data_IF_562860889005
#
_entry.id   IF_562860889005
#
_cell.length_a   1.000
_cell.length_b   1.000
_cell.length_c   1.000
_cell.angle_alpha   90.00
_cell.angle_beta   90.00
_cell.angle_gamma   90.00
#
_symmetry.space_group_name_H-M   'P 1'
#
loop_
_entity.id
_entity.type
_entity.pdbx_description
1 polymer ?
#
# COMPACT_ATOMS: atom_id res chain seq x y z
N UNK A 1 31.58 -8.06 -33.78
CA UNK A 1 30.61 -8.09 -34.08
C UNK A 1 31.11 -6.52 -35.26
N UNK A 2 31.66 -6.72 -36.65
CA UNK A 2 31.78 -6.35 -37.74
C UNK A 2 30.62 -4.97 -37.84
N UNK A 3 31.26 -3.84 -38.25
CA UNK A 3 30.30 -2.37 -38.06
C UNK A 3 29.41 -2.55 -39.00
N UNK A 4 29.07 -3.55 -39.72
CA UNK A 4 27.99 -3.84 -40.98
C UNK A 4 26.95 -4.55 -40.38
N UNK A 5 27.53 -5.69 -39.16
CA UNK A 5 26.29 -6.33 -38.54
C UNK A 5 25.87 -5.52 -37.18
N UNK A 6 26.52 -4.40 -37.07
CA UNK A 6 25.63 -3.39 -36.04
C UNK A 6 24.40 -2.69 -36.60
N UNK A 7 24.47 -1.99 -38.12
CA UNK A 7 23.70 -1.70 -38.73
C UNK A 7 23.00 -1.85 -39.10
N UNK A 8 22.84 -2.98 -39.10
CA UNK A 8 21.87 -4.11 -39.98
C UNK A 8 20.97 -4.34 -38.77
N UNK A 9 21.49 -4.82 -37.36
CA UNK A 9 20.66 -5.02 -36.01
C UNK A 9 20.20 -3.81 -35.74
N UNK A 10 20.72 -2.70 -36.19
CA UNK A 10 19.80 -1.38 -35.73
C UNK A 10 19.07 -1.19 -36.68
N UNK A 11 19.09 -1.38 -38.22
CA UNK A 11 17.77 -1.40 -38.91
C UNK A 11 16.42 -2.34 -38.26
N UNK A 12 16.90 -3.48 -37.89
CA UNK A 12 15.92 -4.99 -37.60
C UNK A 12 15.24 -4.38 -36.59
N UNK A 13 15.86 -3.72 -35.56
CA UNK A 13 15.57 -3.13 -33.95
C UNK A 13 14.31 -1.69 -34.50
N UNK A 14 15.00 -1.00 -35.27
CA UNK A 14 14.13 0.19 -35.19
C UNK A 14 13.01 0.03 -36.26
N UNK A 15 12.94 -0.59 -37.31
CA UNK A 15 11.84 -1.50 -38.02
C UNK A 15 10.47 -2.04 -37.43
N UNK A 16 10.91 -2.63 -36.17
CA UNK A 16 10.13 -2.81 -35.16
C UNK A 16 9.11 -4.11 -35.53
N UNK A 17 9.29 -4.50 -36.79
CA UNK A 17 8.35 -5.83 -36.79
C UNK A 17 8.68 -7.29 -36.44
N UNK A 18 9.95 -7.49 -36.22
CA UNK A 18 10.36 -8.86 -35.88
C UNK A 18 10.35 -8.94 -34.07
N UNK A 19 10.16 -9.62 -33.27
CA UNK A 19 10.15 -10.00 -32.06
C UNK A 19 11.67 -9.67 -31.82
N UNK A 20 12.09 -9.11 -30.24
CA UNK A 20 13.40 -8.85 -30.13
C UNK A 20 14.39 -10.12 -29.91
N UNK A 21 13.55 -11.57 -29.71
CA UNK A 21 14.04 -13.22 -29.22
C UNK A 21 14.32 -13.23 -30.83
N UNK A 22 13.56 -13.25 -32.33
CA UNK A 22 13.40 -13.71 -33.35
C UNK A 22 15.21 -12.81 -34.05
N UNK A 23 15.07 -11.09 -33.34
CA UNK A 23 16.23 -10.70 -33.42
C UNK A 23 17.52 -11.22 -33.40
N UNK A 24 17.35 -11.59 -32.07
CA UNK A 24 18.33 -12.38 -31.18
C UNK A 24 19.30 -13.31 -32.14
N UNK A 25 18.02 -13.97 -32.68
CA UNK A 25 18.47 -15.41 -32.82
C UNK A 25 19.31 -14.98 -34.32
N UNK A 26 18.79 -14.42 -34.76
CA UNK A 26 19.22 -13.76 -36.56
C UNK A 26 20.57 -13.17 -36.01
N UNK A 27 20.86 -12.82 -35.34
CA UNK A 27 22.43 -12.19 -35.27
C UNK A 27 23.40 -13.13 -34.19
N UNK A 28 23.18 -14.24 -33.45
CA UNK A 28 23.32 -14.85 -32.99
C UNK A 28 23.55 -14.65 -31.55
N UNK A 29 22.98 -13.36 -31.26
CA UNK A 29 23.10 -12.56 -29.43
C UNK A 29 21.71 -13.20 -28.68
N UNK A 30 22.02 -13.08 -27.42
CA UNK A 30 20.48 -13.37 -26.40
C UNK A 30 19.76 -11.82 -26.33
N UNK A 31 18.50 -11.99 -26.33
CA UNK A 31 17.52 -10.98 -26.64
C UNK A 31 17.94 -9.48 -25.45
N UNK A 32 18.63 -10.12 -24.12
CA UNK A 32 19.03 -8.98 -23.07
C UNK A 32 20.49 -8.45 -23.86
N UNK A 33 21.22 -8.68 -24.55
CA UNK A 33 22.10 -7.92 -25.56
C UNK A 33 21.80 -7.33 -26.28
N UNK A 34 20.56 -7.42 -27.21
CA UNK A 34 20.12 -6.50 -28.37
C UNK A 34 19.48 -5.17 -27.11
N UNK A 35 18.49 -5.69 -26.41
CA UNK A 35 18.03 -4.03 -25.61
C UNK A 35 19.02 -3.34 -24.73
N UNK A 36 20.36 -4.13 -24.16
CA UNK A 36 21.55 -3.09 -23.38
C UNK A 36 22.21 -2.75 -25.24
N UNK A 37 22.22 -3.62 -26.04
CA UNK A 37 22.61 -2.08 -26.98
C UNK A 37 22.15 -1.24 -27.69
N UNK A 38 21.00 -1.35 -27.33
CA UNK A 38 19.50 -0.50 -27.97
C UNK A 38 19.77 0.86 -27.23
N UNK A 39 20.06 0.64 -25.66
CA UNK A 39 19.56 1.66 -24.53
C UNK A 39 20.96 2.45 -24.68
N UNK A 40 22.23 1.65 -25.12
CA UNK A 40 23.21 1.88 -24.98
C UNK A 40 23.65 3.00 -25.95
N UNK A 41 23.19 2.68 -27.51
CA UNK A 41 23.24 3.58 -28.45
C UNK A 41 21.89 4.65 -28.95
N UNK A 42 20.94 4.05 -28.05
CA UNK A 42 19.21 5.39 -27.86
C UNK A 42 19.21 5.01 -29.25
N UNK A 43 18.64 3.92 -29.22
CA UNK A 43 17.71 3.07 -30.90
C UNK A 43 16.48 3.57 -29.86
N UNK A 44 15.84 3.91 -31.34
CA UNK A 44 13.86 3.91 -31.09
C UNK A 44 13.11 2.94 -31.79
N UNK A 45 12.46 2.17 -31.43
CA UNK A 45 11.79 1.37 -32.03
C UNK A 45 10.34 1.83 -32.43
N UNK A 46 10.01 1.48 -33.43
CA UNK A 46 8.66 1.97 -34.33
C UNK A 46 7.99 0.95 -33.63
N UNK A 47 6.38 1.04 -33.17
CA UNK A 47 5.86 0.54 -32.60
C UNK A 47 4.95 -0.25 -33.92
N UNK A 48 4.90 -0.97 -34.29
CA UNK A 48 4.12 -1.87 -35.52
C UNK A 48 2.88 -2.61 -34.32
N UNK A 49 1.42 -2.27 -34.58
CA UNK A 49 0.75 -2.95 -34.13
C UNK A 49 0.63 -4.21 -34.69
N UNK A 50 0.92 -5.25 -33.38
CA UNK A 50 0.69 -6.58 -34.33
C UNK A 50 -0.97 -6.96 -34.56
N UNK A 51 -1.55 -7.49 -35.48
CA UNK A 51 -2.68 -8.57 -35.81
C UNK A 51 -2.37 -9.61 -35.27
N UNK A 52 -3.15 -9.80 -34.89
CA UNK A 52 -3.59 -11.10 -33.39
C UNK A 52 -2.77 -12.34 -33.40
N UNK A 53 -2.18 -13.33 -33.17
CA UNK A 53 -2.58 -14.47 -33.06
C UNK A 53 -2.04 -14.76 -31.44
N UNK A 54 -2.74 -14.87 -30.53
CA UNK A 54 -2.61 -15.29 -28.67
C UNK A 54 -2.65 -16.94 -28.39
N UNK A 55 -1.88 -17.67 -28.62
CA UNK A 55 -2.28 -19.18 -28.45
C UNK A 55 -1.97 -18.95 -26.72
N UNK A 56 -3.27 -19.09 -26.24
CA UNK A 56 -3.39 -18.83 -24.57
C UNK A 56 -2.25 -20.60 -23.75
N UNK A 57 -1.39 -20.39 -23.21
CA UNK A 57 -1.88 -22.07 -22.65
C UNK A 57 -1.93 -21.14 -20.74
N UNK A 58 -2.71 -21.70 -20.56
CA UNK A 58 -3.65 -21.18 -19.43
C UNK A 58 -2.78 -21.85 -18.40
N UNK A 59 -2.41 -20.79 -16.94
CA UNK A 59 -2.18 -21.61 -16.03
C UNK A 59 -2.73 -20.19 -14.64
N UNK A 60 -3.70 -21.21 -13.64
CA UNK A 60 -4.42 -20.25 -12.82
C UNK A 60 -4.12 -19.58 -12.01
N UNK A 61 -3.73 -18.28 -11.44
CA UNK A 61 -3.37 -17.78 -10.78
C UNK A 61 -4.24 -17.62 -9.48
N UNK A 62 -3.81 -18.31 -8.17
CA UNK A 62 -4.73 -18.95 -7.13
C UNK A 62 -4.81 -17.75 -6.10
N UNK A 63 -5.78 -17.24 -6.13
CA UNK A 63 -5.83 -16.09 -4.93
C UNK A 63 -5.87 -16.17 -3.17
N UNK A 64 -5.42 -16.33 -2.62
CA UNK A 64 -5.02 -16.38 -1.16
C UNK A 64 -5.90 -15.75 -0.49
N UNK A 65 -7.14 -16.34 0.04
CA UNK A 65 -8.17 -15.66 1.03
C UNK A 65 -7.52 -15.88 2.64
N UNK A 66 -7.78 -14.92 3.20
CA UNK A 66 -7.50 -14.59 4.47
C UNK A 66 -8.45 -15.81 5.46
N UNK A 67 -7.68 -16.59 5.98
CA UNK A 67 -8.14 -17.15 7.34
C UNK A 67 -7.69 -17.63 8.62
N UNK A 68 -8.61 -17.25 9.35
CA UNK A 68 -8.71 -17.06 10.91
C UNK A 68 -7.96 -18.58 11.58
N UNK A 69 -7.11 -18.71 11.76
CA UNK A 69 -6.20 -20.04 12.51
C UNK A 69 -7.08 -19.80 14.15
N UNK A 70 -7.96 -20.79 14.23
CA UNK A 70 -8.24 -21.57 15.43
C UNK A 70 -7.08 -22.56 15.89
N UNK A 71 -6.53 -22.27 17.57
CA UNK A 71 -5.79 -22.61 18.02
C UNK A 71 -5.77 -24.52 18.18
N UNK A 72 -5.44 -25.19 18.12
CA UNK A 72 -5.00 -26.74 18.85
C UNK A 72 -3.64 -27.58 18.29
N UNK A 73 -2.85 -27.64 19.39
CA UNK A 73 -1.98 -28.59 19.37
C UNK A 73 -0.64 -29.04 18.62
N UNK A 74 0.31 -29.13 19.50
CA UNK A 74 1.15 -30.30 19.26
C UNK A 74 1.08 -31.78 18.09
N UNK A 75 2.62 -31.89 17.86
CA UNK A 75 3.70 -32.53 18.53
C UNK A 75 4.65 -32.45 17.36
N UNK A 76 5.80 -33.01 18.20
CA UNK A 76 7.43 -32.56 17.23
C UNK A 76 7.66 -34.32 16.51
N UNK A 77 8.39 -33.68 15.67
CA UNK A 77 9.68 -35.18 15.58
C UNK A 77 11.21 -34.89 14.39
N UNK A 78 12.09 -34.78 14.90
CA UNK A 78 13.45 -34.75 14.22
C UNK A 78 13.60 -35.29 13.08
N UNK A 79 14.14 -34.91 11.68
CA UNK A 79 15.09 -35.77 11.25
C UNK A 79 15.82 -35.11 9.90
N UNK A 80 17.30 -34.97 9.58
CA UNK A 80 17.97 -34.20 8.76
C UNK A 80 18.61 -35.07 7.88
N UNK A 81 18.58 -34.17 6.88
CA UNK A 81 19.98 -34.66 5.66
C UNK A 81 20.54 -34.00 4.59
N UNK A 82 21.92 -33.97 4.83
CA UNK A 82 22.71 -33.29 4.32
C UNK A 82 23.05 -33.35 2.96
N UNK A 83 23.45 -32.15 2.12
CA UNK A 83 24.02 -32.63 0.32
C UNK A 83 23.76 -31.11 -0.11
N UNK A 84 25.29 -30.58 -0.38
CA UNK A 84 25.71 -30.11 -1.44
C UNK A 84 25.21 -28.71 -2.72
N UNK A 85 26.31 -27.63 -3.21
CA UNK A 85 25.88 -27.04 -3.60
C UNK A 85 25.69 -27.50 -5.40
N UNK A 86 24.62 -26.28 -5.98
CA UNK A 86 25.91 -25.11 -7.36
C UNK A 86 24.54 -24.36 -7.39
N UNK A 87 25.09 -23.06 -7.47
CA UNK A 87 24.21 -22.16 -7.76
C UNK A 87 24.97 -20.72 -8.51
N UNK A 88 25.34 -20.90 -9.45
CA UNK A 88 25.99 -20.28 -10.62
C UNK A 88 25.62 -18.33 -10.46
N UNK A 89 26.61 -17.33 -10.06
CA UNK A 89 26.72 -16.10 -10.15
C UNK A 89 26.37 -15.45 -11.26
N UNK A 90 25.18 -14.74 -11.61
CA UNK A 90 25.44 -13.86 -12.88
C UNK A 90 24.93 -12.25 -11.99
N UNK A 91 26.26 -11.51 -12.33
CA UNK A 91 26.46 -10.61 -11.39
C UNK A 91 25.96 -9.38 -12.57
N UNK A 92 24.95 -8.44 -11.20
CA UNK A 92 24.49 -6.83 -11.81
C UNK A 92 25.13 -6.07 -11.03
N UNK A 93 26.33 -5.46 -10.83
CA UNK A 93 26.85 -4.90 -10.45
C UNK A 93 25.94 -3.15 -9.82
N UNK A 94 25.90 -3.08 -8.17
CA UNK A 94 25.11 -2.46 -7.59
C UNK A 94 26.15 -1.12 -7.35
N UNK A 95 25.60 -0.34 -7.73
CA UNK A 95 27.01 1.27 -7.29
C UNK A 95 27.31 1.12 -5.91
N UNK A 96 28.42 1.46 -5.64
CA UNK A 96 28.76 1.14 -4.61
C UNK A 96 28.73 2.11 -3.65
N UNK A 97 27.52 2.77 -3.20
CA UNK A 97 26.78 4.03 -2.62
C UNK A 97 25.39 3.40 -2.20
N UNK A 98 24.97 2.19 -2.39
CA UNK A 98 23.97 1.15 -1.99
C UNK A 98 24.24 0.36 -0.95
N UNK A 99 23.69 0.53 0.30
CA UNK A 99 24.12 -0.93 1.17
C UNK A 99 23.21 -1.90 1.04
N UNK A 100 23.95 -2.81 0.29
CA UNK A 100 23.71 -4.23 0.04
C UNK A 100 22.32 -5.21 0.83
N UNK A 101 21.59 -4.29 0.32
CA UNK A 101 20.05 -5.30 0.76
C UNK A 101 19.96 -6.57 0.79
N UNK A 102 20.25 -7.24 1.24
CA UNK A 102 19.93 -8.98 0.87
C UNK A 102 18.30 -9.36 1.19
N UNK A 103 17.75 -9.67 0.14
CA UNK A 103 16.20 -10.30 0.18
C UNK A 103 15.89 -11.36 1.51
N UNK A 104 15.19 -9.99 2.50
CA UNK A 104 14.92 -10.75 3.71
C UNK A 104 13.92 -11.52 3.43
N UNK A 105 14.09 -13.20 3.42
CA UNK A 105 13.98 -14.38 3.77
C UNK A 105 14.72 -14.97 4.49
N UNK A 106 14.22 -15.19 6.08
CA UNK A 106 14.83 -15.52 7.04
C UNK A 106 14.29 -16.88 6.94
N UNK A 107 14.60 -17.64 8.40
CA UNK A 107 13.96 -19.01 8.57
C UNK A 107 12.96 -18.80 9.74
N UNK A 108 11.66 -19.39 9.34
CA UNK A 108 10.72 -19.11 9.82
C UNK A 108 10.28 -18.98 11.30
N UNK A 109 11.48 -19.54 12.58
CA UNK A 109 12.05 -19.13 13.39
C UNK A 109 12.90 -18.12 14.27
N UNK A 110 13.93 -18.06 13.51
CA UNK A 110 14.53 -16.42 13.44
C UNK A 110 13.60 -15.26 13.69
N UNK A 111 14.32 -14.59 15.16
CA UNK A 111 13.77 -13.29 15.63
C UNK A 111 13.88 -12.65 13.72
N UNK A 112 13.71 -11.59 13.62
CA UNK A 112 13.85 -10.88 12.20
C UNK A 112 15.21 -10.00 12.66
N UNK A 113 15.77 -10.45 11.45
CA UNK A 113 17.38 -9.90 11.53
C UNK A 113 17.59 -8.08 11.18
N UNK A 114 16.19 -7.73 11.05
CA UNK A 114 16.56 -6.30 11.26
C UNK A 114 15.22 -5.81 11.87
N UNK A 115 15.09 -5.89 13.12
CA UNK A 115 14.38 -5.38 13.88
C UNK A 115 14.02 -3.43 13.62
N UNK A 116 13.38 -2.87 13.72
CA UNK A 116 13.37 -1.55 12.76
C UNK A 116 14.12 -0.41 14.08
N UNK A 117 14.33 0.15 13.58
CA UNK A 117 15.81 1.18 13.87
C UNK A 117 14.96 1.60 15.01
N UNK A 118 15.83 1.80 16.81
CA UNK A 118 14.82 2.46 17.33
C UNK A 118 13.57 3.75 17.00
N UNK A 119 14.45 4.31 16.12
CA UNK A 119 13.92 5.39 16.05
C UNK A 119 13.10 5.46 14.70
N UNK A 120 12.41 4.53 14.16
CA UNK A 120 11.96 3.89 13.20
C UNK A 120 10.31 3.47 13.68
N UNK A 121 10.03 3.13 14.79
CA UNK A 121 9.16 2.74 15.47
C UNK A 121 7.90 3.36 15.81
N UNK A 122 8.09 4.48 15.71
CA UNK A 122 6.69 5.52 16.30
C UNK A 122 5.77 5.45 14.52
N UNK A 123 4.48 4.93 15.11
CA UNK A 123 3.63 5.52 13.97
C UNK A 123 3.65 7.22 13.78
N UNK A 124 4.00 7.81 12.47
CA UNK A 124 4.06 9.26 12.57
C UNK A 124 2.63 9.43 12.24
N UNK A 125 1.97 10.30 13.06
CA UNK A 125 0.59 10.81 12.85
C UNK A 125 0.73 11.20 11.17
N UNK A 126 -1.23 10.80 10.61
CA UNK A 126 -0.98 10.76 9.38
C UNK A 126 -0.72 12.49 8.49
N UNK A 127 -0.88 13.64 9.60
CA UNK A 127 0.06 14.62 8.79
C UNK A 127 1.48 15.24 8.53
N UNK A 128 2.08 13.97 9.40
CA UNK A 128 3.68 14.41 8.92
C UNK A 128 4.06 13.51 7.42
N UNK A 129 3.46 12.93 7.18
CA UNK A 129 3.64 12.48 5.88
C UNK A 129 3.04 13.01 4.75
N UNK A 130 2.05 13.62 4.58
CA UNK A 130 1.60 15.22 3.48
C UNK A 130 2.69 16.02 3.67
N UNK A 131 3.62 16.37 4.48
CA UNK A 131 4.63 17.06 4.21
C UNK A 131 5.74 16.59 3.82
N UNK A 132 6.48 15.88 3.85
CA UNK A 132 6.61 14.75 3.07
C UNK A 132 6.80 14.78 1.02
N UNK A 133 5.13 14.55 1.07
CA UNK A 133 5.16 14.36 -0.54
C UNK A 133 5.11 15.08 -0.79
N UNK A 134 5.38 16.55 -0.99
CA UNK A 134 5.21 18.18 -1.13
C UNK A 134 3.76 18.40 -1.81
N UNK A 135 3.44 18.46 -1.00
CA UNK A 135 1.59 18.89 -1.32
C UNK A 135 1.99 20.18 -1.40
N UNK A 136 1.32 21.25 -1.82
CA UNK A 136 1.34 22.38 -1.45
C UNK A 136 0.44 22.82 -0.44
N UNK A 137 1.41 23.57 0.65
CA UNK A 137 0.94 24.39 1.37
C UNK A 137 -0.35 24.52 1.76
N UNK A 138 -1.33 24.81 1.39
CA UNK A 138 -2.87 25.06 1.13
C UNK A 138 -3.59 23.96 1.50
N UNK A 139 -3.69 22.42 0.75
CA UNK A 139 -3.78 21.62 0.82
C UNK A 139 -3.89 21.11 2.54
N UNK A 140 -2.23 21.07 2.70
CA UNK A 140 -1.92 20.85 4.06
C UNK A 140 -3.11 21.64 4.85
N UNK A 141 -3.06 22.92 5.00
CA UNK A 141 -3.91 23.68 5.79
C UNK A 141 -5.37 23.73 5.66
N UNK A 142 -6.23 22.66 4.80
CA UNK A 142 -7.19 22.20 4.76
C UNK A 142 -7.60 20.39 5.00
N UNK A 143 -6.43 19.96 4.85
CA UNK A 143 -6.20 18.30 5.67
C UNK A 143 -7.06 18.69 7.02
N UNK A 144 -7.05 19.55 7.85
CA UNK A 144 -7.45 19.12 9.49
C UNK A 144 -9.14 19.20 9.24
N UNK A 145 -9.18 20.16 8.25
CA UNK A 145 -10.55 20.53 8.63
C UNK A 145 -11.77 19.68 7.24
N UNK A 146 -11.21 18.52 6.97
CA UNK A 146 -11.48 17.40 5.84
C UNK A 146 -11.99 16.26 7.04
N UNK A 147 -13.74 16.32 7.32
CA UNK A 147 -14.20 15.40 8.47
C UNK A 147 -14.81 14.49 7.95
N UNK A 148 -14.96 13.06 8.90
CA UNK A 148 -15.30 12.23 8.06
C UNK A 148 -16.63 11.70 7.68
N UNK A 149 -17.88 12.97 8.07
CA UNK A 149 -18.89 13.61 7.58
C UNK A 149 -18.72 13.99 6.39
N UNK A 150 -17.60 14.73 5.48
CA UNK A 150 -17.62 14.82 4.15
C UNK A 150 -17.01 13.84 3.12
N UNK A 151 -16.13 13.20 3.73
CA UNK A 151 -16.48 11.86 3.07
C UNK A 151 -16.98 11.20 2.80
N UNK A 152 -18.50 10.96 3.88
CA UNK A 152 -19.71 10.54 3.55
C UNK A 152 -20.56 11.03 2.89
N UNK A 153 -20.59 12.45 2.84
CA UNK A 153 -21.15 13.27 2.02
C UNK A 153 -21.21 13.14 0.35
N UNK A 154 -19.87 13.03 0.13
CA UNK A 154 -18.80 12.95 -1.29
C UNK A 154 -19.03 11.71 -1.33
N UNK A 155 -19.12 10.59 -0.49
CA UNK A 155 -19.25 9.12 -1.19
C UNK A 155 -20.64 8.94 -1.72
N UNK A 156 -21.91 9.17 -0.92
CA UNK A 156 -23.46 9.28 -0.87
C UNK A 156 -23.54 9.86 -2.54
N UNK A 157 -23.24 11.03 -2.90
CA UNK A 157 -23.31 12.16 -3.79
C UNK A 157 -22.72 11.43 -4.75
N UNK A 158 -21.29 10.82 -4.95
CA UNK A 158 -21.23 9.73 -6.19
C UNK A 158 -21.42 8.73 -6.60
N UNK A 159 -22.22 7.81 -5.16
CA UNK A 159 -23.18 7.00 -5.58
C UNK A 159 -24.59 7.35 -6.46
N UNK A 160 -25.38 8.28 -5.90
CA UNK A 160 -26.37 8.70 -6.54
C UNK A 160 -25.93 9.58 -7.64
N UNK A 161 -24.89 9.90 -8.15
CA UNK A 161 -23.87 10.69 -9.73
C UNK A 161 -23.92 9.05 -9.87
N UNK A 162 -23.51 7.79 -9.55
CA UNK A 162 -23.41 6.35 -10.39
C UNK A 162 -24.42 5.86 -10.94
N UNK A 163 -25.38 5.91 -9.99
CA UNK A 163 -26.64 5.20 -9.93
C UNK A 163 -27.85 6.33 -11.40
N UNK A 164 -27.59 7.29 -11.26
CA UNK A 164 -28.04 8.28 -12.52
C UNK A 164 -27.46 8.13 -14.00
N UNK A 165 -26.04 8.04 -14.10
CA UNK A 165 -25.11 7.68 -15.48
C UNK A 165 -25.73 6.11 -15.72
N UNK A 166 -25.65 4.72 -15.16
CA UNK A 166 -26.34 3.92 -14.94
C UNK A 166 -27.46 3.98 -15.97
N UNK A 167 -28.74 4.41 -15.39
CA UNK A 167 -29.83 4.74 -15.86
C UNK A 167 -30.08 5.43 -17.08
N UNK A 168 -28.77 6.47 -17.13
CA UNK A 168 -28.65 6.96 -18.76
C UNK A 168 -28.33 5.84 -19.54
N UNK A 169 -27.20 5.08 -19.60
CA UNK A 169 -26.42 4.81 -19.83
C UNK A 169 -27.35 3.34 -20.06
N UNK A 170 -27.99 2.65 -19.71
CA UNK A 170 -29.18 1.42 -19.49
C UNK A 170 -30.11 2.18 -20.91
N UNK A 171 -30.60 3.09 -21.24
CA UNK A 171 -31.59 3.78 -22.27
C UNK A 171 -30.91 3.75 -23.00
N UNK A 172 -30.10 4.59 -23.09
CA UNK A 172 -28.80 4.75 -24.79
C UNK A 172 -28.40 3.18 -24.95
N UNK A 173 -28.86 2.28 -24.59
CA UNK A 173 -28.35 1.08 -24.91
C UNK A 173 -29.13 0.15 -25.66
N UNK A 174 -30.93 0.72 -25.65
CA UNK A 174 -31.76 0.68 -26.52
C UNK A 174 -31.37 1.11 -28.01
N UNK A 175 -31.19 2.38 -28.77
CA UNK A 175 -30.84 3.08 -29.75
C UNK A 175 -29.40 2.59 -30.17
N UNK A 176 -28.08 2.11 -29.28
CA UNK A 176 -27.06 2.31 -29.64
C UNK A 176 -27.09 0.95 -30.36
N UNK A 177 -25.52 0.96 -31.39
CA UNK A 177 -25.33 0.21 -32.26
C UNK A 177 -24.53 -0.91 -31.60
N UNK A 178 -24.23 -2.00 -32.09
CA UNK A 178 -23.61 -3.12 -31.41
C UNK A 178 -22.23 -2.85 -30.62
N UNK A 179 -21.31 -1.87 -31.69
CA UNK A 179 -20.04 -1.44 -30.80
C UNK A 179 -20.26 -0.42 -29.61
N UNK A 180 -21.08 0.40 -29.73
CA UNK A 180 -21.49 0.91 -28.71
C UNK A 180 -22.17 0.49 -27.40
N UNK A 181 -22.90 -0.59 -27.80
CA UNK A 181 -23.71 -1.22 -26.73
C UNK A 181 -22.42 -2.14 -25.91
N UNK A 182 -21.44 -2.45 -26.42
CA UNK A 182 -20.56 -3.03 -25.48
C UNK A 182 -19.59 -1.66 -24.57
N UNK A 183 -19.29 -0.88 -24.82
CA UNK A 183 -18.92 0.25 -24.89
C UNK A 183 -19.73 0.58 -23.57
N UNK A 184 -20.89 0.89 -23.42
CA UNK A 184 -21.91 0.80 -23.10
C UNK A 184 -21.87 0.20 -21.83
N UNK A 185 -21.95 -1.29 -21.76
CA UNK A 185 -22.33 -2.06 -21.11
C UNK A 185 -20.82 -2.39 -20.15
N UNK A 186 -19.70 -1.94 -20.51
CA UNK A 186 -18.37 -1.84 -19.84
C UNK A 186 -18.44 -0.47 -18.87
N UNK A 187 -18.92 0.17 -19.50
CA UNK A 187 -19.38 1.82 -18.72
C UNK A 187 -19.88 1.74 -17.19
N UNK A 188 -21.07 0.60 -17.77
CA UNK A 188 -22.13 0.41 -16.96
C UNK A 188 -21.54 -0.72 -15.16
N UNK A 189 -21.10 -1.57 -15.99
CA UNK A 189 -19.89 -2.50 -15.21
C UNK A 189 -19.19 -1.89 -14.46
N UNK A 190 -18.45 -1.15 -15.10
CA UNK A 190 -17.57 -0.03 -13.86
C UNK A 190 -18.37 1.06 -13.06
N UNK A 191 -19.41 1.10 -13.22
CA UNK A 191 -19.99 2.08 -12.65
C UNK A 191 -20.65 1.22 -11.17
N UNK A 192 -21.31 0.33 -11.88
CA UNK A 192 -21.68 -0.90 -10.38
C UNK A 192 -20.52 -1.47 -9.55
N UNK A 193 -19.47 -1.66 -10.52
CA UNK A 193 -17.99 -2.16 -9.31
C UNK A 193 -17.83 -1.19 -8.56
N UNK A 194 -17.93 0.42 -9.24
CA UNK A 194 -17.68 1.75 -8.27
C UNK A 194 -18.80 1.93 -7.08
N UNK A 195 -19.84 1.60 -7.40
CA UNK A 195 -21.32 1.84 -6.74
C UNK A 195 -20.79 0.63 -5.46
N UNK A 196 -20.33 -0.56 -5.93
CA UNK A 196 -20.27 -1.73 -4.45
C UNK A 196 -19.42 -1.11 -3.66
N UNK A 197 -18.33 -0.35 -3.77
CA UNK A 197 -17.35 -0.30 -3.11
C UNK A 197 -17.39 1.15 -2.42
N UNK A 198 -18.26 2.29 -2.98
CA UNK A 198 -18.86 3.42 -2.33
C UNK A 198 -19.72 2.41 -1.38
N UNK A 199 -20.77 1.78 -1.42
CA UNK A 199 -21.74 1.13 -0.66
C UNK A 199 -20.76 0.85 0.37
N UNK A 200 -19.69 -0.10 0.45
CA UNK A 200 -19.01 -1.02 1.66
C UNK A 200 -18.36 0.14 2.36
N UNK A 201 -17.53 1.87 1.61
CA UNK A 201 -16.65 2.72 2.56
C UNK A 201 -18.01 3.35 2.50
N UNK A 202 -19.13 3.88 2.71
CA UNK A 202 -19.77 4.37 3.46
C UNK A 202 -20.62 3.51 4.46
N UNK A 203 -20.66 2.70 4.61
CA UNK A 203 -20.89 1.68 5.42
C UNK A 203 -20.42 1.23 6.90
N UNK A 204 -18.56 1.38 6.34
CA UNK A 204 -17.89 2.14 7.49
C UNK A 204 -17.46 2.78 7.97
N UNK A 205 -18.05 3.96 7.54
CA UNK A 205 -17.68 5.02 7.85
C UNK A 205 -18.21 5.64 8.56
N UNK A 206 -20.08 5.56 8.19
CA UNK A 206 -21.36 5.04 9.54
C UNK A 206 -20.81 4.32 10.47
N UNK A 207 -20.34 3.15 10.63
CA UNK A 207 -19.80 2.57 11.87
C UNK A 207 -18.51 3.43 12.64
N UNK A 208 -17.48 3.81 11.64
CA UNK A 208 -16.94 4.54 12.26
C UNK A 208 -17.23 5.73 13.28
N UNK A 209 -17.75 6.66 12.57
CA UNK A 209 -18.80 7.72 13.16
C UNK A 209 -19.21 7.41 14.94
N UNK A 210 -20.58 6.35 14.44
CA UNK A 210 -21.45 5.74 15.46
C UNK A 210 -20.16 5.27 16.30
N UNK A 211 -19.02 4.48 16.18
CA UNK A 211 -18.10 4.29 17.32
C UNK A 211 -17.38 5.12 18.06
N UNK A 212 -16.68 6.41 17.29
CA UNK A 212 -16.15 7.13 17.90
C UNK A 212 -17.51 8.18 18.70
N UNK A 213 -18.79 8.77 18.47
CA UNK A 213 -19.29 9.22 19.35
C UNK A 213 -19.63 7.97 20.64
N UNK A 214 -19.70 7.14 20.37
CA UNK A 214 -19.53 6.01 21.96
C UNK A 214 -18.63 6.14 22.93
N UNK A 215 -17.05 6.04 21.67
CA UNK A 215 -15.76 6.61 22.57
C UNK A 215 -15.63 7.66 23.68
N UNK A 216 -16.79 8.81 22.78
CA UNK A 216 -16.57 9.86 23.23
C UNK A 216 -17.50 10.45 24.83
N UNK A 217 -18.90 9.41 24.20
CA UNK A 217 -19.49 9.51 25.81
C UNK A 217 -18.88 8.77 26.83
N UNK A 218 -18.42 7.78 26.82
CA UNK A 218 -17.81 6.71 27.66
C UNK A 218 -16.57 7.63 27.99
N UNK A 219 -15.65 8.67 27.08
CA UNK A 219 -14.30 8.75 27.95
C UNK A 219 -14.79 10.05 28.88
N UNK A 220 -16.12 10.60 28.39
CA UNK A 220 -16.59 11.93 28.80
C UNK A 220 -16.95 11.59 30.64
N UNK A 221 -17.85 10.06 30.37
CA UNK A 221 -18.57 9.52 31.64
C UNK A 221 -17.17 9.37 32.25
N UNK A 222 -16.32 8.41 32.17
CA UNK A 222 -15.06 8.20 33.24
C UNK A 222 -14.27 9.73 33.48
N UNK A 223 -13.95 10.60 32.45
CA UNK A 223 -13.54 12.13 32.99
C UNK A 223 -14.59 12.66 33.93
N UNK A 224 -15.63 12.55 33.86
CA UNK A 224 -16.52 13.24 34.70
C UNK A 224 -16.77 12.09 36.19
N UNK A 225 -16.55 11.11 36.56
CA UNK A 225 -16.48 9.82 37.32
C UNK A 225 -14.97 10.10 38.04
N UNK A 226 -13.83 10.51 37.35
CA UNK A 226 -12.15 10.82 37.46
C UNK A 226 -12.66 12.16 38.63
N UNK A 227 -12.69 13.17 37.66
CA UNK A 227 -13.28 14.73 38.61
C UNK A 227 -14.22 14.39 39.70
N UNK A 228 -14.88 14.00 40.13
CA UNK A 228 -15.75 13.83 40.98
C UNK A 228 -14.40 13.26 42.09
N UNK A 229 -14.13 11.98 42.41
CA UNK A 229 -13.36 11.28 42.80
C UNK A 229 -12.04 12.62 43.04
N UNK A 230 -11.45 13.27 42.32
CA UNK A 230 -10.10 13.86 43.15
C UNK A 230 -10.97 14.90 43.58
N UNK A 231 -12.08 15.65 43.45
CA UNK A 231 -13.37 16.45 44.30
C UNK A 231 -13.19 16.02 45.44
N UNK A 232 -13.99 14.42 45.78
CA UNK A 232 -13.75 13.88 47.63
C UNK A 232 -12.62 13.88 47.55
N UNK A 233 -11.68 13.28 47.06
CA UNK A 233 -10.37 12.88 47.91
C UNK A 233 -9.90 14.26 48.13
N UNK A 234 -10.08 15.64 47.82
CA UNK A 234 -9.42 17.03 48.15
C UNK A 234 -9.79 17.27 49.47
N UNK A 235 -9.04 16.84 50.53
CA UNK A 235 -8.73 17.19 51.83
C UNK A 235 -8.62 15.90 52.89
N UNK A 236 -8.56 14.35 51.99
CA UNK A 236 -8.44 13.77 53.19
C UNK A 236 -6.57 13.86 52.86
N UNK A 237 -6.36 14.06 54.67
CA UNK A 237 -5.30 13.44 54.77
C UNK A 237 -4.59 12.30 54.39
N UNK A 238 -3.95 11.86 53.55
CA UNK A 238 -3.19 10.62 53.98
C UNK A 238 -1.76 10.79 54.60
N UNK A 239 -1.28 9.79 55.30
CA UNK A 239 0.04 9.34 56.43
C UNK A 239 1.23 9.84 55.62
N UNK A 240 1.24 9.89 54.13
CA UNK A 240 2.28 9.80 53.25
C UNK A 240 1.93 12.06 53.20
N UNK A 241 0.64 12.70 53.10
CA UNK A 241 0.79 13.82 53.00
C UNK A 241 0.99 14.53 54.15
N UNK A 242 0.73 14.18 55.08
CA UNK A 242 0.96 14.22 56.91
C UNK A 242 2.64 14.41 56.98
N UNK A 243 2.97 13.39 56.51
CA UNK A 243 5.06 13.04 56.60
C UNK A 243 5.39 14.02 55.89
N UNK A 244 4.99 14.56 54.37
CA UNK A 244 5.66 15.44 53.57
C UNK A 244 5.30 17.32 54.04
N UNK A 245 4.12 17.41 54.67
CA UNK A 245 4.13 18.41 55.27
C UNK A 245 5.06 18.42 56.78
N UNK A 246 4.90 17.50 57.50
CA UNK A 246 5.76 17.64 58.19
C UNK A 246 7.81 17.94 57.96
N UNK A 247 7.88 16.94 57.09
CA UNK A 247 9.30 17.21 56.27
C UNK A 247 9.30 19.13 55.54
N UNK A 248 8.48 19.01 55.57
CA UNK A 248 8.26 20.95 54.54
C UNK A 248 8.34 21.83 55.69
N UNK A 249 7.88 21.43 56.82
CA UNK A 249 7.68 22.45 58.03
C UNK A 249 8.76 22.35 58.78
N UNK A 250 9.79 21.30 58.87
CA UNK A 250 10.86 21.26 59.24
C UNK A 250 11.87 22.22 58.68
N UNK A 251 11.66 21.90 57.06
CA UNK A 251 12.79 22.74 55.90
C UNK A 251 12.35 23.92 56.02
N UNK A 252 10.79 24.50 56.72
CA UNK A 252 10.83 25.88 56.80
C UNK A 252 11.52 26.39 58.16
N UNK A 253 12.00 25.89 58.91
CA UNK A 253 12.62 26.10 60.47
C UNK A 253 13.96 26.68 60.09
N UNK A 254 14.37 26.28 58.89
CA UNK A 254 15.60 26.98 58.90
C UNK A 254 15.98 28.18 58.04
N UNK A 255 15.91 29.48 58.45
CA UNK A 255 16.48 30.74 58.10
C UNK A 255 16.87 31.67 58.80
N UNK A 256 17.74 32.46 59.05
CA UNK A 256 18.65 32.82 57.87
C UNK A 256 20.29 31.92 58.29
#
# INVERSE_FOLDING_TARGET
MNQSDEESLKRDYCAGVMTLEEIGRKYGITEGAVRKKARAKKWVRKKVRKSGTKTAKNVPQNRTKKRTSKNAGKTSSNAGSEGTDDGTKTGTKIPDFLPETKPIRGSRYDPPTNAFTAHNTAPLKHGAYARRMLWPDDIIADVPNTELRDELFLLRAANLYAAENIGRWTVQLEDATPEEQKNLRELIAAAEKGMRLNIASIESIEYSIRNNLRVEAATAKLRAEVQKLTAENQGVTTPLTEAIDELQSLNKGGKP
#
